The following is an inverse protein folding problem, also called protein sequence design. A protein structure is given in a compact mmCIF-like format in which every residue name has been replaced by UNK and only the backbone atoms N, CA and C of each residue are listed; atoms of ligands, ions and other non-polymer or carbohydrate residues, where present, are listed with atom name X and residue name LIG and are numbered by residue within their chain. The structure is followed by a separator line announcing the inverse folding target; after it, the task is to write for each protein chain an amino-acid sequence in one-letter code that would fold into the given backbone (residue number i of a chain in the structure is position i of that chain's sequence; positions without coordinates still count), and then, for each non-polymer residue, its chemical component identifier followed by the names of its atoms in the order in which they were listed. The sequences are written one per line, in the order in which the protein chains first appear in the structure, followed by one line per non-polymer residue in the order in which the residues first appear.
data_IF_743630635186
#
_entry.id   IF_743630635186
#
_cell.length_a   1.000
_cell.length_b   1.000
_cell.length_c   1.000
_cell.angle_alpha   90.00
_cell.angle_beta   90.00
_cell.angle_gamma   90.00
#
_symmetry.space_group_name_H-M   'P 1'
#
loop_
_entity.id
_entity.type
_entity.pdbx_description
1 polymer ?
#
# COMPACT_ATOMS: atom_id res chain seq x y z
N UNK A 1 -19.26 -1.08 7.77
CA UNK A 1 -19.72 0.13 7.03
C UNK A 1 -21.31 0.58 6.76
N UNK A 2 -22.50 0.93 6.85
CA UNK A 2 -23.20 1.06 6.15
C UNK A 2 -23.77 2.31 6.03
N UNK A 3 -24.08 3.33 4.92
CA UNK A 3 -23.92 4.82 4.97
C UNK A 3 -25.65 5.05 5.32
N UNK A 4 -25.82 6.53 5.10
CA UNK A 4 -26.78 7.17 5.42
C UNK A 4 -27.84 7.28 4.67
N UNK A 5 -27.69 7.32 3.59
CA UNK A 5 -28.43 6.87 2.01
C UNK A 5 -28.17 5.39 1.68
N UNK A 6 -29.11 4.74 1.63
CA UNK A 6 -29.33 3.60 0.89
C UNK A 6 -28.88 3.50 -0.70
N UNK A 7 -29.33 4.65 -1.31
CA UNK A 7 -28.58 4.68 -2.18
C UNK A 7 -27.33 4.67 -2.58
N UNK A 8 -26.32 4.68 -1.31
CA UNK A 8 -24.70 5.00 -1.89
C UNK A 8 -24.51 3.54 -1.28
N UNK A 9 -24.99 2.26 -1.67
CA UNK A 9 -24.72 1.05 -0.32
C UNK A 9 -23.63 0.38 -1.70
N UNK A 10 -24.11 0.49 -3.27
CA UNK A 10 -23.06 0.54 -4.08
C UNK A 10 -22.15 1.15 -4.57
N UNK A 11 -21.48 2.49 -3.66
CA UNK A 11 -20.92 3.07 -4.25
C UNK A 11 -19.64 3.08 -2.60
N UNK A 12 -20.09 2.36 -1.67
CA UNK A 12 -18.81 2.02 -1.11
C UNK A 12 -17.55 1.43 -1.16
N UNK A 13 -17.57 1.23 -2.53
CA UNK A 13 -16.42 -0.06 -2.32
C UNK A 13 -16.03 -0.97 -2.16
N UNK A 14 -14.71 -1.39 -2.06
CA UNK A 14 -14.22 -2.82 -1.96
C UNK A 14 -14.22 -3.00 0.01
N UNK A 15 -14.70 -4.18 0.75
CA UNK A 15 -14.43 -3.83 2.02
C UNK A 15 -12.77 -3.84 2.63
N UNK A 16 -12.39 -4.31 1.60
CA UNK A 16 -10.90 -4.17 1.77
C UNK A 16 -10.18 -3.64 0.66
N UNK A 17 -9.31 -2.57 1.50
CA UNK A 17 -8.17 -1.71 1.08
C UNK A 17 -6.96 -1.91 0.41
N UNK A 18 -7.52 -1.73 -1.14
CA UNK A 18 -6.41 -2.30 -2.28
C UNK A 18 -4.94 -1.60 -1.82
N UNK A 19 -3.84 -1.83 -2.65
CA UNK A 19 -2.92 -1.56 -2.47
C UNK A 19 -3.20 -0.19 -3.13
N UNK A 20 -3.53 0.17 -4.26
CA UNK A 20 -3.63 1.67 -4.77
C UNK A 20 -4.49 2.86 -4.02
N UNK A 21 -5.30 2.56 -3.29
CA UNK A 21 -5.55 2.81 -1.89
C UNK A 21 -4.96 3.56 -0.98
N UNK A 22 -4.36 2.61 -0.92
CA UNK A 22 -2.70 3.28 0.44
C UNK A 22 -1.64 4.00 -0.50
N UNK A 23 -1.52 3.41 -1.46
CA UNK A 23 -0.60 4.73 -2.55
C UNK A 23 -0.94 5.70 -2.59
N UNK A 24 -2.59 6.05 -3.04
CA UNK A 24 -2.70 6.84 -3.40
C UNK A 24 -3.22 8.30 -2.09
N UNK A 25 -3.77 7.73 -1.20
CA UNK A 25 -3.60 8.43 0.36
C UNK A 25 -2.31 8.97 0.69
N UNK A 26 -1.24 8.19 0.71
CA UNK A 26 -0.23 8.13 1.13
C UNK A 26 0.93 9.30 0.30
N UNK A 27 0.25 9.48 -1.13
CA UNK A 27 0.82 10.31 -2.15
C UNK A 27 -0.01 11.70 -2.02
N UNK A 28 -1.11 11.72 -1.84
CA UNK A 28 -2.19 12.84 -1.33
C UNK A 28 -1.68 13.63 -0.56
N UNK A 29 -1.38 13.02 0.81
CA UNK A 29 -1.19 13.52 2.20
C UNK A 29 0.45 13.93 2.05
N UNK A 30 1.39 13.64 1.14
CA UNK A 30 2.83 14.01 1.30
C UNK A 30 3.41 12.99 1.67
N UNK A 31 2.96 11.54 2.12
CA UNK A 31 3.62 11.01 3.43
C UNK A 31 4.75 10.38 3.04
N UNK A 32 5.16 9.71 1.65
CA UNK A 32 6.19 9.56 0.81
C UNK A 32 6.97 10.80 1.31
N UNK A 33 6.83 11.60 0.89
CA UNK A 33 8.29 13.31 0.99
C UNK A 33 9.24 12.58 2.26
N UNK A 34 8.71 11.69 3.64
CA UNK A 34 9.82 11.83 4.16
C UNK A 34 10.92 11.00 3.96
N UNK A 35 10.60 9.83 2.92
CA UNK A 35 11.25 8.88 2.88
C UNK A 35 12.23 9.34 1.32
N UNK A 36 13.36 9.96 1.75
CA UNK A 36 14.09 10.64 0.42
C UNK A 36 15.00 9.35 -0.15
N UNK A 37 14.27 9.85 -1.69
CA UNK A 37 15.10 8.72 -2.77
C UNK A 37 16.34 8.04 -2.29
N UNK A 38 17.23 8.94 -2.11
CA UNK A 38 18.76 8.24 -1.85
C UNK A 38 18.89 7.12 -0.49
N UNK A 39 18.14 7.63 0.50
CA UNK A 39 18.39 6.66 1.93
C UNK A 39 17.23 5.76 2.10
N UNK A 40 16.13 5.47 1.15
CA UNK A 40 15.05 5.08 1.19
C UNK A 40 15.17 2.93 0.45
N UNK A 41 14.60 2.51 0.55
CA UNK A 41 14.47 1.28 0.36
C UNK A 41 13.95 1.62 -1.09
N UNK A 42 14.87 1.15 -2.24
CA UNK A 42 14.29 0.73 -3.62
C UNK A 42 13.94 -0.47 -3.93
N UNK A 43 12.50 -0.13 -3.74
CA UNK A 43 11.24 -0.78 -4.18
C UNK A 43 10.96 -1.35 -5.49
N UNK A 44 10.64 -3.06 -5.16
CA UNK A 44 10.45 -3.36 -6.89
C UNK A 44 9.09 -3.34 -7.25
N UNK A 45 9.17 -3.99 -8.44
CA UNK A 45 7.46 -4.57 -8.72
C UNK A 45 6.22 -3.79 -8.15
N UNK A 46 6.46 -2.47 -8.44
CA UNK A 46 5.70 -1.08 -8.07
C UNK A 46 5.43 -0.83 -6.93
N UNK A 47 6.16 -1.30 -5.60
CA UNK A 47 6.07 -0.78 -4.42
C UNK A 47 6.37 0.67 -3.90
N UNK A 48 6.45 0.97 -3.02
CA UNK A 48 6.72 2.07 -2.37
C UNK A 48 7.03 1.77 -1.14
N UNK A 49 7.69 3.06 -0.06
CA UNK A 49 8.74 3.23 1.04
C UNK A 49 7.69 2.89 1.94
N UNK A 50 7.82 2.45 3.30
CA UNK A 50 6.76 2.49 3.90
C UNK A 50 6.81 3.53 4.68
N UNK A 51 6.01 4.85 4.85
CA UNK A 51 5.90 5.84 5.18
C UNK A 51 6.72 6.49 6.64
N UNK A 52 6.29 5.48 7.76
CA UNK A 52 6.92 5.26 8.83
C UNK A 52 7.98 4.36 9.11
N UNK A 53 8.67 3.99 8.09
CA UNK A 53 9.93 3.01 8.24
C UNK A 53 10.48 2.93 6.43
N UNK A 54 11.53 3.80 6.67
CA UNK A 54 11.60 4.02 4.69
C UNK A 54 12.68 2.62 4.56
N UNK A 55 13.26 1.99 4.91
CA UNK A 55 14.17 1.30 4.78
C UNK A 55 13.31 -0.27 4.39
N UNK A 56 11.99 -0.14 4.38
CA UNK A 56 11.39 -1.31 3.94
C UNK A 56 10.57 -1.16 3.07
N UNK A 57 9.60 -1.94 2.05
CA UNK A 57 8.34 -1.53 0.97
C UNK A 57 7.19 -1.79 1.65
N UNK A 58 6.11 -1.52 1.50
CA UNK A 58 4.88 -1.47 1.29
C UNK A 58 4.71 -2.24 -0.19
N UNK A 59 4.27 -3.56 -0.43
CA UNK A 59 4.49 -4.44 -1.81
C UNK A 59 3.16 -4.61 -2.15
N UNK A 60 2.63 -4.87 -3.86
CA UNK A 60 1.35 -4.86 -4.21
C UNK A 60 1.35 -6.83 -3.96
N UNK A 61 -0.08 -6.70 -3.89
CA UNK A 61 -0.48 -8.07 -3.49
C UNK A 61 0.19 -9.61 -4.69
N UNK A 62 0.90 -10.54 -4.02
CA UNK A 62 1.76 -11.68 -4.37
C UNK A 62 3.54 -11.08 -4.48
N UNK A 63 3.46 -10.14 -4.04
CA UNK A 63 5.02 -9.51 -4.02
C UNK A 63 5.68 -9.17 -1.99
N UNK A 64 6.70 -9.74 -2.13
CA UNK A 64 7.14 -9.76 -0.45
C UNK A 64 8.83 -9.60 -0.34
N UNK A 65 8.69 -9.69 1.07
CA UNK A 65 10.73 -9.44 1.16
C UNK A 65 10.70 -7.59 1.33
N UNK A 66 11.56 -7.10 1.90
CA UNK A 66 11.90 -5.94 2.09
C UNK A 66 11.54 -4.83 0.95
N UNK A 67 12.20 -5.30 0.17
CA UNK A 67 12.29 -4.64 -1.23
C UNK A 67 10.96 -5.26 -2.43
N UNK A 68 10.13 -6.02 -1.88
CA UNK A 68 9.07 -6.42 -3.16
C UNK A 68 9.39 -6.94 -4.07
N UNK A 69 10.82 -7.85 -3.86
CA UNK A 69 11.65 -8.69 -5.07
C UNK A 69 10.86 -9.94 -4.80
N UNK A 70 10.57 -10.37 -3.86
CA UNK A 70 10.62 -12.14 -3.37
C UNK A 70 9.00 -12.43 -3.68
N UNK A 71 8.81 -13.68 -3.48
CA UNK A 71 7.43 -14.45 -3.74
C UNK A 71 6.56 -14.13 -2.19
N UNK A 72 5.17 -13.74 -1.70
CA UNK A 72 5.07 -14.03 -0.74
C UNK A 72 4.89 -15.30 -0.16
N UNK A 73 5.76 -15.34 0.65
CA UNK A 73 5.85 -17.04 1.49
C UNK A 73 4.18 -17.48 1.81
N UNK A 74 4.11 -18.58 0.94
CA UNK A 74 2.64 -19.21 1.57
C UNK A 74 2.12 -18.65 3.13
N UNK A 75 0.72 -17.58 3.13
CA UNK A 75 0.68 -17.30 4.45
C UNK A 75 -0.62 -19.07 4.38
N UNK A 76 -0.28 -19.21 5.82
CA UNK A 76 -1.07 -20.25 5.90
C UNK A 76 -2.62 -20.26 6.65
N UNK A 77 -3.15 -20.16 5.56
CA UNK A 77 -4.91 -20.12 5.66
C UNK A 77 -5.24 -20.95 6.30
#
# INVERSE_FOLDING_TARGET
MVPRDMKYLQTLGSRMISFYEKLMINLHYGCLDRCKEKSSAACQNGGFPHPRDCSKCICPSGYGGRLCNERVEKDPV
#
